data_IF_640181826870
#
_entry.id   IF_640181826870
#
_cell.length_a   1.000
_cell.length_b   1.000
_cell.length_c   1.000
_cell.angle_alpha   90.00
_cell.angle_beta   90.00
_cell.angle_gamma   90.00
#
_symmetry.space_group_name_H-M   'P 1'
#
loop_
_entity.id
_entity.type
_entity.pdbx_description
1 polymer ?
#
# COMPACT_ATOMS: atom_id res chain seq x y z
N UNK A 1 26.94 28.16 8.34
CA UNK A 1 26.39 27.19 8.90
C UNK A 1 24.77 27.18 8.69
N UNK A 2 24.10 26.26 7.97
CA UNK A 2 22.71 26.57 8.18
C UNK A 2 21.84 26.80 9.51
N UNK A 3 22.45 25.65 9.85
CA UNK A 3 21.81 25.39 11.63
C UNK A 3 22.06 25.99 12.89
N UNK A 4 23.20 27.54 12.08
CA UNK A 4 23.60 28.15 13.82
C UNK A 4 23.49 29.68 12.59
N UNK A 5 22.69 30.60 13.03
CA UNK A 5 22.60 31.74 12.74
C UNK A 5 23.47 32.95 13.51
N UNK A 6 24.40 33.25 12.74
CA UNK A 6 25.21 34.39 13.16
C UNK A 6 25.42 35.57 11.67
N UNK A 7 24.98 36.46 12.18
CA UNK A 7 25.29 37.76 11.17
C UNK A 7 26.12 38.85 12.34
N UNK A 8 27.22 39.51 11.87
CA UNK A 8 27.42 40.81 12.50
C UNK A 8 27.43 41.70 10.93
N UNK A 9 26.99 43.11 11.49
CA UNK A 9 27.42 44.09 10.72
C UNK A 9 28.20 45.00 11.48
N UNK A 10 28.83 45.55 10.33
CA UNK A 10 29.80 47.22 10.78
C UNK A 10 29.49 48.32 10.02
N UNK A 11 29.38 49.02 10.74
CA UNK A 11 28.91 51.05 9.55
C UNK A 11 29.75 51.72 9.82
N UNK A 12 30.39 52.31 9.04
CA UNK A 12 31.37 53.10 9.49
C UNK A 12 31.10 54.73 9.62
N UNK A 13 30.91 55.36 10.70
CA UNK A 13 30.85 56.35 11.66
C UNK A 13 31.54 56.63 11.45
N UNK A 14 31.70 58.39 11.57
CA UNK A 14 32.48 59.62 11.71
C UNK A 14 34.00 59.15 12.15
N UNK A 15 34.53 58.09 12.07
CA UNK A 15 35.97 57.39 12.51
C UNK A 15 36.14 56.60 11.42
N UNK A 16 37.04 57.03 10.68
CA UNK A 16 37.76 55.90 9.77
C UNK A 16 37.85 54.55 9.72
N UNK A 17 37.43 53.37 9.62
CA UNK A 17 37.28 52.17 9.52
C UNK A 17 38.41 51.26 10.00
N UNK A 18 39.42 52.05 9.24
CA UNK A 18 40.89 51.58 9.87
C UNK A 18 41.30 52.04 11.66
N UNK A 19 40.53 52.32 12.36
CA UNK A 19 40.56 52.88 13.96
C UNK A 19 39.64 51.74 14.45
N UNK A 20 38.72 50.75 13.70
CA UNK A 20 37.89 49.98 14.13
C UNK A 20 38.06 48.75 13.76
N UNK A 21 39.46 48.11 13.28
CA UNK A 21 39.89 46.94 12.76
C UNK A 21 40.00 46.20 14.25
N UNK A 22 40.94 46.56 15.11
CA UNK A 22 41.03 46.08 16.58
C UNK A 22 40.07 45.35 17.38
N UNK A 23 38.91 46.36 17.21
CA UNK A 23 37.63 46.26 17.74
C UNK A 23 37.12 44.77 17.02
N UNK A 24 36.90 45.42 15.98
CA UNK A 24 36.54 43.97 14.63
C UNK A 24 37.14 43.02 15.00
N UNK A 25 38.16 42.95 15.32
CA UNK A 25 39.30 41.61 15.39
C UNK A 25 39.01 41.00 16.63
N UNK A 26 39.21 41.41 18.01
CA UNK A 26 38.91 41.04 19.08
C UNK A 26 37.15 40.38 18.93
N UNK A 27 35.76 41.44 18.89
CA UNK A 27 34.99 40.67 18.58
C UNK A 27 35.21 39.94 17.49
N UNK A 28 35.49 39.37 16.60
CA UNK A 28 35.36 38.57 15.85
C UNK A 28 36.38 36.82 16.75
N UNK A 29 37.32 37.38 17.55
CA UNK A 29 37.90 36.48 18.31
C UNK A 29 37.38 35.95 19.10
N UNK A 30 36.30 36.83 19.91
CA UNK A 30 34.96 35.99 21.16
C UNK A 30 34.24 35.65 20.14
N UNK A 31 33.71 36.25 19.00
CA UNK A 31 32.82 35.23 18.51
C UNK A 31 32.59 33.79 17.73
N UNK A 32 34.38 33.94 17.38
CA UNK A 32 35.04 32.48 16.90
C UNK A 32 35.02 31.09 18.26
N UNK A 33 35.22 31.56 19.59
CA UNK A 33 34.70 30.58 20.51
C UNK A 33 33.46 30.41 20.95
N UNK A 34 32.46 31.42 20.55
CA UNK A 34 31.13 31.31 21.00
C UNK A 34 30.41 30.28 19.87
N UNK A 35 30.87 30.61 18.50
CA UNK A 35 30.03 29.70 17.28
C UNK A 35 31.01 28.32 17.77
N UNK A 36 31.80 28.22 17.86
CA UNK A 36 32.43 26.86 18.50
C UNK A 36 31.61 25.81 18.84
N UNK A 37 31.12 26.43 20.05
CA UNK A 37 30.21 25.62 21.10
C UNK A 37 28.86 25.61 20.60
N UNK A 38 28.56 26.95 20.10
CA UNK A 38 26.88 26.58 19.20
C UNK A 38 26.77 25.60 18.07
N UNK A 39 27.97 25.46 17.38
CA UNK A 39 27.83 24.74 16.05
C UNK A 39 28.07 23.05 17.37
N UNK A 40 29.12 23.16 17.98
CA UNK A 40 29.32 21.79 18.53
C UNK A 40 27.89 20.94 19.12
N UNK A 41 26.86 22.10 19.77
CA UNK A 41 25.76 21.64 20.04
C UNK A 41 24.76 21.53 18.73
N UNK A 42 24.41 22.20 17.86
CA UNK A 42 23.88 21.96 16.73
C UNK A 42 24.03 21.09 16.19
N UNK A 43 25.21 20.44 15.76
CA UNK A 43 25.43 19.01 15.12
C UNK A 43 25.41 18.07 16.22
N UNK A 44 25.52 17.44 17.55
CA UNK A 44 25.05 16.94 18.34
C UNK A 44 23.33 16.52 18.13
N UNK A 45 22.91 17.60 18.09
CA UNK A 45 21.51 17.52 18.01
C UNK A 45 21.14 17.17 16.61
N UNK A 46 21.79 17.58 15.70
CA UNK A 46 21.66 17.00 14.44
C UNK A 46 21.35 15.13 14.48
N UNK A 47 22.90 15.36 14.86
CA UNK A 47 22.66 13.52 14.88
C UNK A 47 21.92 12.58 15.35
N UNK A 48 21.24 13.16 17.03
CA UNK A 48 19.94 12.85 17.47
C UNK A 48 18.84 12.71 16.66
N UNK A 49 18.68 13.99 16.35
CA UNK A 49 17.21 14.03 14.62
C UNK A 49 17.51 12.84 13.75
N UNK A 50 18.89 12.86 13.30
CA UNK A 50 19.08 11.76 12.48
C UNK A 50 19.06 10.48 12.81
N UNK A 51 19.20 10.47 13.98
CA UNK A 51 19.16 9.08 14.38
C UNK A 51 18.01 8.16 14.70
N UNK A 52 17.33 9.43 15.48
CA UNK A 52 15.41 8.96 15.98
C UNK A 52 14.79 8.91 13.95
N UNK A 53 15.04 9.82 13.42
CA UNK A 53 14.50 9.67 11.88
C UNK A 53 14.75 8.71 10.97
N UNK A 54 16.12 8.02 11.24
CA UNK A 54 16.23 6.74 10.65
C UNK A 54 15.86 5.36 11.25
N UNK A 55 15.29 5.65 12.33
CA UNK A 55 14.89 4.71 13.40
C UNK A 55 13.28 4.84 13.05
N UNK A 56 12.25 6.04 13.00
CA UNK A 56 10.79 6.13 12.53
C UNK A 56 11.13 6.14 11.11
N UNK A 57 11.79 5.79 10.22
CA UNK A 57 11.93 5.35 8.38
C UNK A 57 12.02 3.95 8.76
N UNK A 58 12.76 3.31 9.42
CA UNK A 58 12.84 1.77 9.09
C UNK A 58 11.62 1.11 9.71
N UNK A 59 11.21 1.62 10.75
CA UNK A 59 9.77 1.15 11.22
C UNK A 59 8.23 1.60 10.44
N UNK A 60 7.90 2.75 10.02
CA UNK A 60 7.39 2.71 8.98
C UNK A 60 7.40 2.33 7.41
N UNK A 61 8.37 1.45 7.27
CA UNK A 61 8.91 1.01 5.62
C UNK A 61 8.42 -0.70 5.99
N UNK A 62 8.64 -0.91 7.31
CA UNK A 62 8.68 -2.47 7.76
C UNK A 62 6.85 -2.65 7.83
N UNK A 63 5.95 -1.25 8.20
CA UNK A 63 4.75 -1.29 8.44
C UNK A 63 4.16 -1.32 7.37
N UNK A 64 4.69 -0.16 6.52
CA UNK A 64 3.98 -0.15 5.13
C UNK A 64 4.04 -1.58 3.98
N UNK A 65 5.05 -2.21 3.83
CA UNK A 65 5.37 -3.49 3.49
C UNK A 65 4.31 -4.69 4.17
N UNK A 66 3.82 -4.47 5.28
CA UNK A 66 3.39 -5.71 6.21
C UNK A 66 1.58 -5.32 5.41
N UNK A 67 1.11 -4.20 5.35
CA UNK A 67 0.01 -3.38 5.31
C UNK A 67 -0.16 -3.82 3.31
N UNK A 68 0.74 -3.90 2.89
CA UNK A 68 0.70 -3.91 1.43
C UNK A 68 0.51 -5.61 1.02
N UNK A 69 1.18 -5.89 2.01
CA UNK A 69 0.78 -7.82 1.79
C UNK A 69 -0.54 -7.80 2.41
N UNK A 70 -1.13 -7.59 3.45
CA UNK A 70 -2.41 -7.65 3.83
C UNK A 70 -3.25 -7.37 2.76
N UNK A 71 -3.30 -5.84 2.74
CA UNK A 71 -4.16 -6.13 1.22
C UNK A 71 -3.97 -6.67 0.04
N UNK A 72 -3.17 -6.95 -0.20
CA UNK A 72 -3.26 -8.01 -1.51
C UNK A 72 -3.91 -9.43 -1.42
N UNK A 73 -3.59 -9.87 0.26
CA UNK A 73 -4.17 -10.89 0.34
C UNK A 73 -5.45 -10.82 0.69
N UNK A 74 -5.78 -9.73 1.30
CA UNK A 74 -7.77 -9.22 1.39
C UNK A 74 -8.21 -9.49 -0.09
N UNK A 75 -7.17 -8.44 -1.39
CA UNK A 75 -8.53 -8.56 -2.24
C UNK A 75 -8.35 -9.75 -3.31
N UNK A 76 -7.05 -10.85 -3.29
CA UNK A 76 -6.87 -11.49 -3.77
C UNK A 76 -7.90 -12.73 -3.02
N UNK A 77 -8.36 -12.70 -2.15
CA UNK A 77 -9.46 -13.57 -1.26
C UNK A 77 -10.87 -13.09 -1.44
N UNK A 78 -11.17 -11.77 -1.95
CA UNK A 78 -12.25 -11.62 -2.11
C UNK A 78 -12.42 -11.53 -3.40
N UNK A 79 -11.47 -11.31 -4.58
CA UNK A 79 -11.66 -12.16 -5.86
C UNK A 79 -11.70 -13.35 -5.71
N UNK A 80 -11.21 -14.93 -5.34
CA UNK A 80 -11.43 -16.03 -4.99
C UNK A 80 -12.82 -16.42 -4.57
N UNK A 81 -13.31 -15.44 -3.38
CA UNK A 81 -15.03 -15.56 -3.29
C UNK A 81 -15.77 -14.86 -4.40
N UNK A 82 -15.85 -14.03 -5.08
CA UNK A 82 -16.38 -13.73 -6.34
C UNK A 82 -16.44 -15.04 -6.97
N UNK A 83 -15.17 -15.53 -7.62
CA UNK A 83 -14.94 -16.68 -8.23
C UNK A 83 -16.01 -17.54 -7.86
N UNK A 84 -16.13 -18.18 -6.67
CA UNK A 84 -16.80 -19.39 -6.06
C UNK A 84 -17.94 -19.27 -6.12
N UNK A 85 -19.02 -17.57 -6.12
CA UNK A 85 -19.65 -17.46 -5.77
C UNK A 85 -20.40 -17.46 -7.22
N UNK A 86 -20.12 -16.92 -8.31
CA UNK A 86 -20.32 -16.95 -9.86
C UNK A 86 -19.93 -18.52 -10.09
N UNK A 87 -19.32 -19.64 -9.79
CA UNK A 87 -19.17 -21.06 -9.70
C UNK A 87 -20.43 -21.49 -9.01
N UNK A 88 -20.76 -21.24 -8.22
CA UNK A 88 -22.10 -21.57 -7.01
C UNK A 88 -23.02 -21.22 -7.90
N UNK A 89 -23.27 -20.20 -8.66
CA UNK A 89 -24.79 -20.13 -9.18
C UNK A 89 -24.89 -20.47 -10.48
N UNK A 90 -23.67 -20.58 -11.33
CA UNK A 90 -23.92 -21.59 -12.12
C UNK A 90 -23.89 -23.30 -11.87
N UNK A 91 -23.43 -23.52 -10.72
CA UNK A 91 -23.77 -24.94 -10.36
C UNK A 91 -25.48 -24.96 -9.46
N UNK A 92 -25.83 -24.16 -9.10
CA UNK A 92 -27.33 -24.19 -8.88
C UNK A 92 -28.10 -24.10 -9.59
N UNK A 93 -28.07 -23.32 -11.09
CA UNK A 93 -28.40 -23.81 -12.32
C UNK A 93 -28.60 -25.34 -12.93
N UNK A 94 -27.01 -25.68 -12.69
CA UNK A 94 -27.23 -27.10 -13.15
C UNK A 94 -28.13 -28.50 -12.40
N UNK A 95 -27.89 -28.28 -11.19
CA UNK A 95 -28.59 -28.68 -10.30
C UNK A 95 -30.59 -28.63 -9.88
N UNK A 96 -30.62 -27.28 -10.62
CA UNK A 96 -32.06 -27.19 -10.43
C UNK A 96 -32.83 -28.29 -12.21
N UNK A 97 -32.24 -28.50 -13.11
CA UNK A 97 -32.38 -28.80 -14.62
C UNK A 97 -32.18 -29.93 -13.89
N UNK A 98 -31.39 -30.86 -13.12
CA UNK A 98 -31.24 -31.91 -13.03
C UNK A 98 -31.86 -32.75 -12.03
N UNK A 99 -32.93 -32.07 -10.96
CA UNK A 99 -33.65 -32.11 -9.71
C UNK A 99 -35.16 -32.37 -10.71
N UNK A 100 -35.67 -31.11 -12.25
CA UNK A 100 -36.41 -30.82 -13.20
C UNK A 100 -36.43 -32.40 -13.77
N UNK A 101 -35.67 -33.07 -14.41
CA UNK A 101 -34.75 -34.05 -15.24
C UNK A 101 -35.08 -35.90 -14.22
N UNK A 102 -35.18 -35.68 -12.90
CA UNK A 102 -35.17 -36.62 -12.11
C UNK A 102 -36.74 -36.94 -11.72
N UNK A 103 -37.19 -35.73 -11.32
CA UNK A 103 -38.72 -35.61 -10.86
C UNK A 103 -39.54 -35.90 -12.40
N UNK A 104 -39.09 -35.89 -13.70
CA UNK A 104 -39.66 -36.09 -15.19
C UNK A 104 -39.66 -37.45 -15.30
N UNK A 105 -38.98 -38.54 -14.38
CA UNK A 105 -38.70 -39.94 -14.66
C UNK A 105 -40.43 -40.47 -14.47
N UNK A 106 -41.11 -40.00 -13.40
CA UNK A 106 -42.81 -40.72 -13.23
C UNK A 106 -43.37 -39.93 -13.50
N UNK A 107 -43.13 -39.23 -15.02
CA UNK A 107 -44.17 -38.75 -15.94
C UNK A 107 -44.54 -39.44 -17.17
N UNK A 108 -45.40 -39.31 -18.20
CA UNK A 108 -45.88 -40.15 -18.94
C UNK A 108 -44.32 -39.56 -19.79
N UNK A 109 -44.41 -40.81 -21.08
CA UNK A 109 -43.51 -40.55 -22.05
C UNK A 109 -43.14 -39.26 -22.78
N UNK A 110 -44.98 -39.16 -23.50
CA UNK A 110 -45.08 -37.78 -24.17
C UNK A 110 -44.71 -36.41 -23.00
N UNK A 111 -44.75 -35.78 -21.81
CA UNK A 111 -45.19 -34.93 -20.85
C UNK A 111 -43.45 -35.07 -20.61
N UNK A 112 -42.71 -36.17 -20.15
CA UNK A 112 -41.46 -36.48 -19.94
C UNK A 112 -40.49 -35.75 -21.25
N UNK A 113 -41.09 -36.39 -22.61
CA UNK A 113 -40.55 -35.94 -23.78
C UNK A 113 -40.36 -33.82 -24.06
N UNK A 114 -41.59 -33.33 -23.88
CA UNK A 114 -42.01 -31.94 -23.64
C UNK A 114 -41.02 -31.40 -22.16
N UNK A 115 -41.01 -32.00 -21.26
CA UNK A 115 -40.25 -31.16 -20.72
C UNK A 115 -38.64 -31.48 -20.69
N UNK A 116 -38.06 -32.55 -21.25
CA UNK A 116 -36.45 -32.91 -21.69
C UNK A 116 -36.11 -31.64 -22.56
N UNK A 117 -36.96 -31.37 -24.14
CA UNK A 117 -36.35 -30.51 -24.67
C UNK A 117 -36.86 -29.12 -24.17
N UNK A 118 -37.53 -28.75 -23.49
CA UNK A 118 -37.44 -27.35 -22.54
C UNK A 118 -36.23 -27.03 -21.89
N UNK A 119 -35.91 -28.34 -21.01
CA UNK A 119 -34.54 -28.04 -20.02
C UNK A 119 -33.19 -27.92 -21.08
N UNK A 120 -33.19 -28.74 -22.32
CA UNK A 120 -32.22 -28.85 -23.06
C UNK A 120 -32.23 -27.09 -24.04
N UNK A 121 -33.14 -26.59 -24.33
CA UNK A 121 -33.53 -24.98 -24.77
C UNK A 121 -33.01 -24.33 -23.66
N UNK A 122 -33.09 -24.34 -22.35
CA UNK A 122 -32.80 -23.46 -21.15
C UNK A 122 -31.55 -23.41 -20.76
N UNK A 123 -30.76 -24.93 -21.05
CA UNK A 123 -29.07 -24.64 -20.58
C UNK A 123 -28.58 -23.92 -21.86
N UNK A 124 -29.41 -24.48 -23.48
CA UNK A 124 -28.50 -23.37 -24.47
C UNK A 124 -28.35 -22.05 -24.34
N UNK A 125 -29.49 -21.67 -23.81
CA UNK A 125 -29.68 -20.13 -23.16
C UNK A 125 -28.26 -19.18 -22.08
N UNK A 126 -28.29 -20.31 -20.89
CA UNK A 126 -27.53 -19.82 -19.97
C UNK A 126 -26.02 -20.13 -19.45
N UNK A 127 -25.77 -21.02 -21.22
CA UNK A 127 -24.10 -21.24 -21.05
C UNK A 127 -23.27 -19.95 -20.37
N UNK A 128 -22.54 -19.90 -19.56
CA UNK A 128 -21.91 -19.27 -18.86
C UNK A 128 -20.30 -19.26 -18.96
N UNK A 129 -19.44 -18.69 -18.66
CA UNK A 129 -18.09 -18.96 -19.41
C UNK A 129 -17.88 -19.86 -18.02
N UNK A 130 -16.48 -20.85 -18.50
CA UNK A 130 -16.15 -21.55 -17.50
C UNK A 130 -15.22 -21.43 -16.10
N UNK A 131 -15.82 -21.72 -15.22
CA UNK A 131 -15.27 -21.06 -14.00
C UNK A 131 -13.74 -22.41 -13.83
N UNK A 132 -13.45 -22.83 -14.93
CA UNK A 132 -12.23 -23.60 -14.74
C UNK A 132 -10.77 -22.67 -15.01
N UNK A 133 -11.76 -21.84 -16.19
CA UNK A 133 -10.51 -20.89 -17.01
C UNK A 133 -10.47 -19.68 -16.19
N UNK A 134 -12.02 -19.13 -15.17
CA UNK A 134 -11.59 -18.06 -14.40
C UNK A 134 -10.65 -18.65 -12.84
N UNK A 135 -10.58 -19.83 -12.62
CA UNK A 135 -9.58 -19.99 -11.48
C UNK A 135 -7.80 -19.82 -11.86
N UNK A 136 -8.00 -20.30 -13.48
CA UNK A 136 -6.46 -20.13 -13.82
C UNK A 136 -6.14 -18.69 -13.40
N UNK A 137 -7.02 -17.70 -14.45
CA UNK A 137 -6.85 -16.67 -14.59
C UNK A 137 -6.41 -15.76 -12.99
N UNK A 138 -7.04 -16.56 -12.20
CA UNK A 138 -6.49 -15.49 -11.01
C UNK A 138 -5.04 -15.75 -10.58
N UNK A 139 -4.62 -14.25 -10.04
CA UNK A 139 -3.82 -14.22 -9.60
C UNK A 139 -3.61 -14.29 -7.94
N UNK A 140 -2.51 -15.55 -7.64
CA UNK A 140 -2.33 -16.59 -6.04
C UNK A 140 -1.59 -14.78 -5.55
N UNK A 141 -1.81 -14.65 -4.38
CA UNK A 141 -1.48 -14.19 -2.76
C UNK A 141 0.04 -14.48 -3.04
N UNK A 142 0.94 -12.92 -2.78
CA UNK A 142 2.31 -13.63 -2.22
C UNK A 142 2.28 -14.34 -0.91
N UNK A 143 3.25 -14.67 -0.48
CA UNK A 143 3.98 -15.64 0.66
C UNK A 143 3.81 -14.71 1.64
N UNK A 144 3.44 -15.75 2.68
CA UNK A 144 3.41 -14.70 4.12
C UNK A 144 5.17 -14.19 4.24
N UNK A 145 4.62 -12.71 4.86
CA UNK A 145 6.20 -12.64 5.37
C UNK A 145 6.71 -13.60 6.55
N UNK A 146 7.82 -13.46 6.29
CA UNK A 146 8.77 -14.07 7.24
C UNK A 146 8.93 -13.90 8.56
N UNK A 147 8.45 -14.38 9.84
CA UNK A 147 8.78 -13.68 10.87
C UNK A 147 9.95 -13.46 11.75
#
# INVERSE_FOLDING_TARGET
YYRVEWAQTWTEDDLRLSKQIDEIVSLLISAANDLKVLVSEANKKAEEEHEQWQVARAIFQAEQQRSVIEKARQDSLKSLLKIIDRWSESRKVGDFFDDIIARSANLTERERSEILAKVKDARELIASPDSTEALRLWDSPPPLPAE
#
